data_IF_129741210767
#
_entry.id   IF_129741210767
#
_cell.length_a   1.000
_cell.length_b   1.000
_cell.length_c   1.000
_cell.angle_alpha   90.00
_cell.angle_beta   90.00
_cell.angle_gamma   90.00
#
_symmetry.space_group_name_H-M   'P 1'
#
loop_
_entity.id
_entity.type
_entity.pdbx_description
1 polymer ?
#
# COMPACT_ATOMS: atom_id res chain seq x y z
N UNK A 1 -6.70 4.89 -13.52
CA UNK A 1 -5.44 5.30 -13.89
C UNK A 1 -4.58 3.91 -13.44
N UNK A 2 -3.81 3.93 -14.92
CA UNK A 2 -3.20 2.76 -15.01
C UNK A 2 -2.00 2.54 -14.16
N UNK A 3 -2.12 1.36 -12.79
CA UNK A 3 -0.89 0.92 -12.26
C UNK A 3 -0.40 0.86 -13.26
N UNK A 4 1.47 1.71 -12.85
CA UNK A 4 2.78 1.61 -13.65
C UNK A 4 3.39 1.18 -13.08
N UNK A 5 4.45 0.07 -13.35
CA UNK A 5 5.73 -0.48 -12.77
C UNK A 5 7.16 -0.02 -13.51
N UNK A 6 7.59 0.57 -13.14
CA UNK A 6 8.79 1.08 -14.14
C UNK A 6 8.14 2.29 -14.98
N UNK A 7 7.35 2.90 -15.06
CA UNK A 7 6.68 3.97 -16.22
C UNK A 7 5.81 2.78 -17.55
N UNK A 8 5.92 1.46 -16.98
CA UNK A 8 4.93 0.63 -17.84
C UNK A 8 3.71 0.35 -17.49
N UNK A 9 2.50 0.02 -18.15
CA UNK A 9 1.47 0.15 -17.73
C UNK A 9 1.37 -1.77 -17.68
N UNK A 10 0.77 -1.89 -15.85
CA UNK A 10 0.72 -3.19 -15.33
C UNK A 10 0.64 -4.14 -16.70
N UNK A 11 -0.64 -3.98 -17.39
CA UNK A 11 -1.57 -4.71 -17.79
C UNK A 11 -2.40 -5.60 -16.85
N UNK A 12 -2.71 -7.12 -17.56
CA UNK A 12 -3.91 -7.71 -16.88
C UNK A 12 -2.94 -8.42 -15.84
N UNK A 13 -3.05 -8.81 -14.80
CA UNK A 13 -2.28 -10.22 -13.71
C UNK A 13 -3.33 -10.87 -13.55
N UNK A 14 -2.72 -11.89 -13.42
CA UNK A 14 -3.22 -13.19 -13.12
C UNK A 14 -3.09 -14.08 -11.80
N UNK A 15 -2.09 -13.56 -11.35
CA UNK A 15 -0.95 -14.38 -10.25
C UNK A 15 -0.03 -13.60 -9.91
N UNK A 16 0.42 -13.50 -8.46
CA UNK A 16 1.11 -12.53 -8.09
C UNK A 16 2.70 -13.06 -8.32
N UNK A 17 2.75 -14.81 -8.68
CA UNK A 17 3.84 -15.19 -9.01
C UNK A 17 4.50 -14.66 -10.41
N UNK A 18 3.29 -14.81 -11.65
CA UNK A 18 3.96 -14.08 -12.64
C UNK A 18 4.38 -12.47 -12.23
N UNK A 19 3.76 -11.66 -11.21
CA UNK A 19 4.17 -9.86 -11.42
C UNK A 19 5.61 -10.26 -10.75
N UNK A 20 6.14 -10.94 -10.02
CA UNK A 20 7.44 -11.20 -9.61
C UNK A 20 8.17 -11.37 -10.89
N UNK A 21 8.03 -12.11 -11.72
CA UNK A 21 8.58 -13.08 -12.94
C UNK A 21 8.87 -11.90 -13.80
N UNK A 22 7.58 -11.05 -14.25
CA UNK A 22 7.75 -9.88 -14.84
C UNK A 22 8.94 -8.56 -14.26
N UNK A 23 8.59 -8.43 -12.93
CA UNK A 23 9.53 -7.29 -12.32
C UNK A 23 9.75 -7.90 -10.95
N UNK A 24 11.22 -8.68 -11.46
CA UNK A 24 12.11 -9.01 -9.46
C UNK A 24 12.31 -7.88 -9.07
N UNK A 25 13.06 -6.81 -9.71
CA UNK A 25 13.03 -5.71 -8.44
C UNK A 25 12.52 -5.47 -7.31
N UNK A 26 10.51 -6.15 -7.50
CA UNK A 26 9.82 -5.90 -6.43
C UNK A 26 10.38 -7.35 -5.39
N UNK A 27 10.92 -8.16 -5.82
CA UNK A 27 11.24 -9.03 -4.47
C UNK A 27 12.30 -8.62 -4.04
N UNK A 28 13.48 -7.95 -4.31
CA UNK A 28 14.86 -6.81 -4.22
C UNK A 28 14.44 -6.08 -3.15
N UNK A 29 13.30 -5.23 -3.17
CA UNK A 29 12.54 -4.37 -2.95
C UNK A 29 12.02 -4.82 -1.48
N UNK A 30 11.31 -5.97 -1.67
CA UNK A 30 10.54 -6.39 -0.40
C UNK A 30 11.89 -7.19 0.33
N UNK A 31 13.01 -7.61 -0.23
CA UNK A 31 13.95 -8.61 0.59
C UNK A 31 14.54 -7.77 1.58
N UNK A 32 15.08 -6.22 0.58
CA UNK A 32 15.72 -4.99 1.67
C UNK A 32 14.57 -4.68 2.77
N UNK A 33 12.89 -4.44 2.67
CA UNK A 33 12.15 -3.55 3.46
C UNK A 33 12.23 -4.49 4.67
N UNK A 34 12.02 -6.04 4.40
CA UNK A 34 12.29 -6.95 5.31
C UNK A 34 13.76 -6.74 6.17
N UNK A 35 14.14 -6.29 5.65
CA UNK A 35 16.02 -6.74 6.28
C UNK A 35 15.99 -5.63 7.49
N UNK A 36 14.78 -4.39 7.01
CA UNK A 36 15.09 -3.17 7.85
C UNK A 36 14.89 -4.01 9.45
N UNK A 37 15.40 -3.20 10.78
CA UNK A 37 14.89 -3.59 11.91
C UNK A 37 13.96 -2.97 12.54
N UNK A 38 13.32 -3.93 13.37
CA UNK A 38 11.62 -3.24 13.80
C UNK A 38 12.50 -1.81 14.81
N UNK A 39 11.27 -0.40 14.41
CA UNK A 39 11.59 0.74 15.15
C UNK A 39 10.22 0.82 16.04
N UNK A 40 11.06 1.20 16.90
CA UNK A 40 9.75 1.91 18.17
C UNK A 40 9.32 3.09 17.87
N UNK A 41 7.73 2.87 18.01
CA UNK A 41 7.42 4.72 17.29
C UNK A 41 6.76 5.43 18.52
N UNK A 42 6.96 6.41 18.77
CA UNK A 42 6.86 7.20 19.64
C UNK A 42 5.09 7.64 19.25
N UNK A 43 4.11 7.07 20.62
CA UNK A 43 2.77 6.85 20.43
C UNK A 43 2.11 8.75 20.34
N UNK A 44 2.67 9.61 20.77
CA UNK A 44 2.68 10.99 20.82
C UNK A 44 1.95 11.77 19.99
N UNK A 45 2.44 11.20 18.31
CA UNK A 45 2.31 11.94 17.00
C UNK A 45 2.08 10.75 15.92
N UNK A 46 1.86 9.59 16.60
CA UNK A 46 1.22 8.44 15.56
C UNK A 46 -0.44 8.15 15.49
N UNK A 47 -0.90 8.30 14.11
CA UNK A 47 -2.36 7.89 14.57
C UNK A 47 -2.23 6.49 13.66
N UNK A 48 -2.34 5.67 14.65
CA UNK A 48 -2.91 4.09 14.14
C UNK A 48 -4.20 3.89 13.86
N UNK A 49 -4.16 2.54 12.56
CA UNK A 49 -5.52 2.65 11.83
C UNK A 49 -5.34 1.06 12.42
N UNK A 50 -6.72 1.07 12.15
CA UNK A 50 -7.04 -0.19 13.00
C UNK A 50 -7.38 -1.05 11.20
N UNK A 51 -7.84 -2.42 11.30
CA UNK A 51 -8.22 -3.16 10.15
C UNK A 51 -9.60 -2.51 9.86
N UNK A 52 -9.72 -2.65 8.70
CA UNK A 52 -11.14 -1.54 7.78
C UNK A 52 -10.81 -0.61 8.09
N UNK A 53 -10.21 0.26 8.35
CA UNK A 53 -9.67 1.92 8.59
C UNK A 53 -9.02 1.88 7.56
N UNK A 54 -9.14 3.62 7.54
CA UNK A 54 -7.90 4.34 6.54
C UNK A 54 -7.98 5.45 7.29
N UNK A 55 -6.59 6.10 7.16
CA UNK A 55 -5.92 7.25 7.42
C UNK A 55 -5.31 7.99 6.49
N UNK A 56 -5.73 9.68 5.74
CA UNK A 56 -4.85 9.95 5.24
C UNK A 56 -4.58 11.57 5.44
N UNK A 57 -3.49 12.20 5.66
CA UNK A 57 -2.76 13.36 5.73
C UNK A 57 -2.07 13.72 5.34
N UNK A 58 -1.47 15.06 5.42
CA UNK A 58 -0.30 15.66 4.95
C UNK A 58 0.77 16.25 5.71
N UNK A 59 2.02 16.54 4.98
CA UNK A 59 3.24 16.96 5.95
C UNK A 59 3.15 18.11 6.84
N UNK A 60 1.69 19.05 6.60
CA UNK A 60 1.51 20.42 6.89
C UNK A 60 0.58 19.86 8.41
N UNK A 61 -0.01 18.71 8.78
CA UNK A 61 -0.45 18.14 9.88
C UNK A 61 0.68 18.35 11.51
N UNK A 62 -0.07 18.81 12.33
CA UNK A 62 0.95 19.09 13.32
C UNK A 62 0.90 18.12 14.28
N UNK A 63 -0.04 17.33 14.34
CA UNK A 63 -0.40 16.36 15.41
C UNK A 63 -0.36 15.49 14.90
N UNK A 64 0.09 14.83 13.72
CA UNK A 64 0.36 13.82 13.06
C UNK A 64 1.50 13.65 12.42
N UNK A 65 2.86 12.61 12.87
CA UNK A 65 3.86 12.77 11.50
C UNK A 65 4.05 11.17 11.86
N UNK A 66 3.41 10.12 12.21
CA UNK A 66 3.32 8.63 11.11
C UNK A 66 1.87 8.24 11.29
N UNK A 67 1.96 7.57 10.50
CA UNK A 67 0.81 6.52 10.16
C UNK A 67 0.90 5.41 10.36
N UNK A 68 0.49 4.56 11.53
CA UNK A 68 0.92 3.23 11.76
C UNK A 68 -0.17 1.98 11.64
N UNK A 69 -0.32 1.01 11.27
CA UNK A 69 -1.01 -0.43 10.96
C UNK A 69 -0.29 -1.66 11.56
N UNK A 70 -0.64 -2.21 12.27
CA UNK A 70 0.03 -3.76 12.87
C UNK A 70 -0.76 -5.13 12.60
N UNK A 71 -0.79 -6.65 12.77
CA UNK A 71 -1.36 -7.65 12.73
C UNK A 71 -2.08 -7.77 11.06
N UNK A 72 -1.39 -7.50 10.23
CA UNK A 72 -1.67 -8.12 8.56
C UNK A 72 -0.72 -9.25 8.13
N UNK A 73 -1.78 -9.76 9.13
CA UNK A 73 -1.50 -11.76 8.73
C UNK A 73 -1.65 -11.99 7.54
N UNK A 74 -3.07 -12.54 6.67
CA UNK A 74 -3.81 -12.31 5.66
C UNK A 74 -4.15 -11.00 5.51
N UNK A 75 -4.03 -9.66 5.54
CA UNK A 75 -4.70 -8.31 5.45
C UNK A 75 -3.76 -8.20 4.66
N UNK A 76 -3.57 -6.49 3.88
CA UNK A 76 -2.65 -5.93 3.63
C UNK A 76 -2.76 -4.50 3.95
N UNK A 77 -1.40 -3.74 4.66
CA UNK A 77 -1.38 -2.54 4.60
C UNK A 77 -0.84 -2.16 3.26
N UNK A 78 -1.94 -0.94 3.19
CA UNK A 78 -1.79 -0.28 1.60
C UNK A 78 -1.62 1.31 1.66
N UNK A 79 -0.39 1.64 1.16
CA UNK A 79 0.54 3.00 1.20
C UNK A 79 0.04 3.74 -0.12
N UNK A 80 -0.27 4.62 0.14
CA UNK A 80 -0.77 5.54 -1.52
C UNK A 80 0.05 7.10 -1.09
N UNK A 81 0.77 7.43 -1.48
CA UNK A 81 1.78 8.76 -1.40
C UNK A 81 1.41 9.40 -2.85
N UNK A 82 1.46 10.66 -2.81
CA UNK A 82 1.54 11.99 -3.61
C UNK A 82 2.96 12.44 -2.95
N UNK A 83 4.07 12.01 -4.08
CA UNK A 83 5.24 12.71 -3.77
C UNK A 83 5.87 13.95 -4.17
N UNK A 84 4.75 14.72 -4.79
CA UNK A 84 4.87 16.52 -4.86
C UNK A 84 4.34 16.96 -3.02
N UNK A 85 2.87 16.92 -3.47
CA UNK A 85 2.04 17.23 -1.55
C UNK A 85 2.86 16.68 -0.37
N UNK A 86 3.56 15.38 -0.67
CA UNK A 86 3.61 14.47 0.35
C UNK A 86 2.25 14.00 0.83
N UNK A 87 0.97 14.59 0.70
CA UNK A 87 -0.63 13.45 1.50
C UNK A 87 -0.34 12.24 1.38
N UNK A 88 -0.38 11.76 2.41
CA UNK A 88 -0.17 9.78 2.40
C UNK A 88 -1.54 9.62 2.98
N UNK A 89 -1.67 8.55 2.51
CA UNK A 89 -2.37 7.73 3.38
C UNK A 89 -2.51 6.48 3.41
N UNK A 90 -2.59 5.77 4.38
CA UNK A 90 -2.20 4.20 5.07
C UNK A 90 -3.87 3.57 5.23
N UNK A 91 -4.15 2.27 4.39
CA UNK A 91 -5.35 1.85 4.37
C UNK A 91 -4.63 0.17 5.17
N UNK A 92 -6.00 -0.37 5.79
CA UNK A 92 -5.65 -1.67 6.87
C UNK A 92 -6.72 -3.00 5.46
N UNK A 93 -6.50 -3.34 4.32
CA UNK A 93 -7.87 -3.70 3.53
C UNK A 93 -7.53 -5.69 4.03
N UNK A 94 -8.64 -5.97 4.52
CA UNK A 94 -9.02 -7.70 5.13
C UNK A 94 -9.79 -8.06 3.63
N UNK A 95 -10.17 -7.67 2.61
CA UNK A 95 -10.79 -8.04 2.08
C UNK A 95 -12.39 -8.56 1.57
N UNK A 96 -12.88 -7.75 2.65
CA UNK A 96 -14.13 -7.47 2.92
C UNK A 96 -15.00 -6.41 1.86
N UNK A 97 -14.29 -5.75 1.30
CA UNK A 97 -14.70 -4.59 0.71
C UNK A 97 -14.11 -3.52 -0.20
N UNK A 98 -12.73 -4.61 -0.44
CA UNK A 98 -11.84 -3.52 -1.31
C UNK A 98 -12.71 -3.36 -2.85
N UNK A 99 -13.58 -3.49 -3.46
CA UNK A 99 -14.52 -2.45 -4.47
C UNK A 99 -14.37 -1.28 -3.74
N UNK A 100 -15.17 -0.75 -2.72
CA UNK A 100 -15.46 0.69 -1.97
C UNK A 100 -13.99 0.78 -1.48
N UNK A 101 -13.00 0.31 -0.74
CA UNK A 101 -12.51 0.88 -0.17
C UNK A 101 -11.67 1.49 -0.53
N UNK A 102 -11.15 1.19 -1.94
CA UNK A 102 -9.54 1.85 -2.64
C UNK A 102 -9.70 2.90 -3.25
N UNK A 103 -11.12 2.96 -4.43
CA UNK A 103 -11.53 3.95 -4.28
C UNK A 103 -11.54 5.64 -3.26
N UNK A 104 -11.92 5.26 -2.03
CA UNK A 104 -12.20 5.98 -0.95
C UNK A 104 -10.61 6.36 -0.68
N UNK A 105 -9.69 5.53 -0.47
CA UNK A 105 -8.07 6.53 -0.14
C UNK A 105 -7.58 7.18 -0.61
N UNK A 106 -8.05 6.54 -2.43
CA UNK A 106 -7.19 7.12 -3.90
C UNK A 106 -8.25 8.82 -3.49
N UNK A 107 -9.41 8.91 -3.31
CA UNK A 107 -10.14 9.79 -3.44
C UNK A 107 -9.45 11.21 -2.54
N UNK A 108 -9.34 10.44 -1.44
CA UNK A 108 -9.01 11.05 -0.09
C UNK A 108 -7.25 11.88 -0.20
N UNK A 109 -6.64 11.14 -0.72
CA UNK A 109 -5.07 11.45 -1.31
C UNK A 109 -5.19 12.62 -2.56
N UNK A 110 -5.90 12.34 -3.20
CA UNK A 110 -5.93 13.15 -4.02
C UNK A 110 -6.72 14.30 -4.34
N UNK A 111 -7.97 14.31 -3.09
CA UNK A 111 -8.00 15.67 -2.38
C UNK A 111 -6.94 16.76 -1.74
N UNK A 112 -6.61 15.96 -0.62
CA UNK A 112 -5.49 16.35 0.02
C UNK A 112 -4.05 16.95 -0.86
N UNK A 113 -4.02 16.59 -2.67
CA UNK A 113 -3.11 16.46 -3.08
C UNK A 113 -3.30 17.92 -4.12
N UNK A 114 -4.18 18.48 -4.40
CA UNK A 114 -5.20 19.40 -5.10
C UNK A 114 -4.25 20.79 -5.19
N UNK A 115 -3.56 21.68 -3.85
CA UNK A 115 -2.63 22.16 -4.34
C UNK A 115 -1.40 22.01 -5.07
N UNK A 116 -0.79 20.87 -5.39
CA UNK A 116 0.53 20.71 -5.78
C UNK A 116 0.07 19.84 -6.95
N UNK A 117 0.71 20.23 -8.48
CA UNK A 117 0.75 20.16 -9.87
C UNK A 117 2.10 18.58 -10.30
N UNK A 118 2.42 19.19 -9.47
CA UNK A 118 4.23 18.20 -9.50
C UNK A 118 3.75 17.23 -8.85
N UNK A 119 4.83 16.07 -9.44
CA UNK A 119 4.70 14.61 -8.69
C UNK A 119 3.93 13.81 -9.49
N UNK A 120 3.85 12.74 -8.93
CA UNK A 120 3.23 11.35 -8.72
C UNK A 120 2.92 10.69 -7.63
N UNK A 121 1.50 10.11 -7.79
CA UNK A 121 1.20 9.04 -6.96
C UNK A 121 2.16 7.60 -6.92
N UNK A 122 2.48 7.23 -5.51
CA UNK A 122 3.25 6.08 -5.04
C UNK A 122 2.14 5.25 -4.15
N UNK A 123 2.11 3.60 -5.20
CA UNK A 123 0.99 2.49 -4.13
C UNK A 123 2.15 1.82 -3.70
N UNK A 124 1.95 1.69 -2.61
CA UNK A 124 3.03 0.60 -1.74
C UNK A 124 1.80 -0.37 -1.00
N UNK A 125 2.30 -2.01 -1.30
CA UNK A 125 1.36 -2.96 -0.54
C UNK A 125 2.60 -3.49 0.07
N UNK A 126 2.24 -3.84 1.24
CA UNK A 126 2.36 -5.03 2.24
C UNK A 126 2.02 -5.52 3.04
N UNK A 127 1.56 -6.80 2.76
CA UNK A 127 1.39 -8.06 4.06
C UNK A 127 0.62 -9.28 2.75
N UNK A 128 0.02 -10.38 4.10
CA UNK A 128 -0.14 -11.53 3.34
C UNK A 128 0.68 -12.28 3.48
N UNK A 129 1.02 -13.77 3.21
CA UNK A 129 1.07 -14.78 3.34
C UNK A 129 0.83 -15.77 1.96
N UNK A 130 1.86 -16.87 2.18
CA UNK A 130 1.28 -18.15 1.01
C UNK A 130 0.37 -18.73 2.02
N UNK A 131 -0.68 -18.93 2.32
CA UNK A 131 -1.66 -19.19 3.06
C UNK A 131 -2.44 -20.25 2.49
N UNK A 132 -3.47 -21.00 2.56
CA UNK A 132 -3.83 -21.91 2.40
C UNK A 132 -5.16 -22.24 1.56
N UNK A 133 -5.72 -21.29 2.19
CA UNK A 133 -6.91 -20.39 1.56
C UNK A 133 -7.12 -19.31 0.43
N UNK A 134 -5.55 -19.20 -0.13
CA UNK A 134 -5.46 -18.32 -0.95
C UNK A 134 -5.80 -16.97 -0.82
N UNK A 135 -6.23 -16.28 0.32
CA UNK A 135 -6.67 -15.12 0.75
C UNK A 135 -5.76 -13.81 -0.04
N UNK A 136 -4.50 -13.98 0.50
CA UNK A 136 -3.87 -13.05 0.55
C UNK A 136 -3.23 -13.00 -0.69
N UNK A 137 -3.15 -14.31 -1.53
CA UNK A 137 -3.50 -14.02 -3.05
C UNK A 137 -4.62 -13.22 -3.41
N UNK A 138 -5.45 -13.84 -3.38
CA UNK A 138 -6.75 -12.85 -4.10
C UNK A 138 -7.01 -11.81 -3.60
N UNK A 139 -6.75 -11.32 -2.44
CA UNK A 139 -6.88 -9.63 -1.76
C UNK A 139 -5.21 -8.86 -2.77
N UNK A 140 -4.92 -9.70 -3.18
CA UNK A 140 -3.57 -8.91 -3.68
C UNK A 140 -3.55 -8.26 -5.01
N UNK A 141 -4.74 -9.38 -5.42
CA UNK A 141 -4.67 -9.25 -6.80
C UNK A 141 -6.05 -8.26 -6.78
N UNK A 142 -7.07 -8.06 -5.91
CA UNK A 142 -8.39 -7.29 -6.06
C UNK A 142 -8.00 -5.94 -5.98
N UNK A 143 -6.58 -5.65 -5.20
CA UNK A 143 -6.07 -4.15 -4.58
C UNK A 143 -5.73 -4.17 -5.98
N UNK A 144 -4.52 -4.94 -6.44
CA UNK A 144 -3.75 -4.13 -7.98
C UNK A 144 -5.07 -4.12 -9.10
N UNK A 145 -6.02 -5.06 -9.14
CA UNK A 145 -7.10 -3.97 -10.04
C UNK A 145 -8.27 -3.30 -10.35
N UNK A 146 -8.34 -3.20 -8.70
CA UNK A 146 -8.71 -1.92 -8.35
C UNK A 146 -8.02 -0.88 -8.40
N UNK A 147 -6.88 -0.38 -8.00
CA UNK A 147 -5.91 0.16 -7.93
C UNK A 147 -6.05 1.03 -9.48
N UNK A 148 -5.95 0.11 -10.24
CA UNK A 148 -5.77 0.00 -11.82
C UNK A 148 -7.26 0.79 -12.59
N UNK A 149 -8.51 0.29 -11.91
CA UNK A 149 -9.53 1.20 -12.34
C UNK A 149 -10.12 2.61 -11.57
N UNK A 150 -9.59 2.88 -10.43
CA UNK A 150 -9.46 4.06 -9.96
C UNK A 150 -9.39 5.50 -10.46
N UNK A 151 -10.48 6.36 -10.56
CA UNK A 151 -10.07 7.39 -11.61
C UNK A 151 -9.71 8.71 -11.73
N UNK A 152 -8.97 9.45 -12.87
CA UNK A 152 -8.68 11.07 -12.97
C UNK A 152 -7.17 11.52 -12.89
N UNK A 153 -6.42 11.38 -13.69
CA UNK A 153 -5.13 12.27 -14.38
C UNK A 153 -4.23 12.43 -13.19
N UNK A 154 -3.39 11.58 -12.31
CA UNK A 154 -1.84 11.51 -12.21
C UNK A 154 -1.52 9.76 -12.16
N UNK A 155 -0.20 9.80 -12.46
CA UNK A 155 0.60 8.24 -12.72
C UNK A 155 0.30 7.63 -11.19
N UNK A 156 0.32 6.74 -11.20
CA UNK A 156 0.65 5.94 -9.99
C UNK A 156 2.19 5.30 -10.11
N UNK A 157 2.89 4.84 -9.39
CA UNK A 157 4.46 4.57 -9.20
C UNK A 157 4.23 3.15 -8.03
N UNK A 158 4.12 2.35 -8.59
CA UNK A 158 4.20 0.82 -7.76
C UNK A 158 5.32 0.53 -7.26
N UNK A 159 5.60 0.47 -5.96
CA UNK A 159 6.92 0.17 -4.88
C UNK A 159 6.34 -0.86 -4.22
N UNK A 160 6.05 -2.29 -4.94
CA UNK A 160 5.73 -3.57 -4.02
C UNK A 160 6.90 -3.56 -2.87
N UNK A 161 6.46 -3.50 -1.89
CA UNK A 161 7.22 -3.64 -0.43
C UNK A 161 7.23 -5.40 0.04
N UNK A 162 6.17 -5.89 -0.73
CA UNK A 162 6.33 -7.65 -0.21
C UNK A 162 5.26 -8.35 0.20
N UNK A 163 4.74 -9.61 0.26
CA UNK A 163 4.14 -10.19 0.44
C UNK A 163 5.29 -10.90 1.72
N UNK A 164 4.59 -10.95 3.08
CA UNK A 164 5.16 -11.26 4.26
C UNK A 164 5.26 -12.75 4.52
N UNK A 165 6.55 -13.71 3.89
CA UNK A 165 6.18 -14.89 4.09
C UNK A 165 6.85 -15.14 5.87
N UNK A 166 5.82 -15.23 6.72
CA UNK A 166 5.88 -15.07 7.87
C UNK A 166 7.19 -16.13 8.89
N UNK A 167 8.44 -15.37 9.14
CA UNK A 167 8.75 -15.98 10.46
C UNK A 167 9.67 -14.48 11.11
N UNK A 168 9.05 -13.82 11.95
CA UNK A 168 9.50 -13.43 13.09
C UNK A 168 8.36 -12.75 14.11
N UNK A 169 7.55 -13.84 14.64
CA UNK A 169 6.66 -13.21 15.84
C UNK A 169 7.67 -13.41 17.03
N UNK A 170 7.77 -12.17 17.16
CA UNK A 170 9.00 -11.81 18.47
C UNK A 170 7.84 -11.22 19.09
N UNK A 171 6.39 -12.27 19.92
CA UNK A 171 5.79 -11.94 21.07
C UNK A 171 6.82 -12.12 22.33
N UNK A 172 6.95 -11.78 23.40
CA UNK A 172 8.22 -11.51 24.98
C UNK A 172 7.86 -13.13 25.06
#
# INVERSE_FOLDING_TARGET
MPLLIQNRELGCIHSTAVLFEKYPHLQESAKSFRSRPLVDVDPKCLLYVHQREFAATTPADKFVSVIGSDDATTCHLVVLQHTGSGAACLAHCDGSSTWSEVPLFVKAVASLSTFCKEGRFELHIVGGFNDDSRRSHELSLDILVRSDASTNRSMYFFIFLGVFYGEKIVSP
#
